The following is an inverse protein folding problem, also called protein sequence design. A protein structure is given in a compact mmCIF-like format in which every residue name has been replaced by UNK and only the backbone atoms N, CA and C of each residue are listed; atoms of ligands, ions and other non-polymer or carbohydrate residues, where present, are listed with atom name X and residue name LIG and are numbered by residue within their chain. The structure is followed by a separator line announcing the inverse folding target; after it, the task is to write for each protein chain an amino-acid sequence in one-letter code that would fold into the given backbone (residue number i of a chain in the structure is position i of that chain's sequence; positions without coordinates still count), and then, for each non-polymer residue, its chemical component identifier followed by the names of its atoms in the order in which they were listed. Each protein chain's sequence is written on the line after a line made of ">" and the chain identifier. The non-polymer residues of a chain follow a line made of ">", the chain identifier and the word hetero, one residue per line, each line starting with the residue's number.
data_IF_533232860918
#
_entry.id   IF_533232860918
#
_cell.length_a   1.000
_cell.length_b   1.000
_cell.length_c   1.000
_cell.angle_alpha   90.00
_cell.angle_beta   90.00
_cell.angle_gamma   90.00
#
_symmetry.space_group_name_H-M   'P 1'
#
loop_
_entity.id
_entity.type
_entity.pdbx_description
1 polymer ?
#
# COMPACT_ATOMS: atom_id res chain seq x y z
N UNK A 1 16.23 13.91 -12.77
CA UNK A 1 15.34 12.75 -12.14
C UNK A 1 14.55 13.83 -11.27
N UNK A 2 13.09 13.73 -11.18
CA UNK A 2 12.19 14.35 -10.43
C UNK A 2 12.20 14.19 -8.90
N UNK A 3 12.15 14.86 -8.22
CA UNK A 3 12.08 14.87 -6.65
C UNK A 3 10.94 15.60 -5.89
N UNK A 4 10.57 15.33 -4.84
CA UNK A 4 9.27 15.70 -3.93
C UNK A 4 10.02 17.32 -3.49
N UNK A 5 8.83 18.07 -3.85
CA UNK A 5 8.38 19.26 -3.13
C UNK A 5 7.55 19.47 -1.93
N UNK A 6 7.72 20.12 -1.10
CA UNK A 6 6.59 20.16 0.17
C UNK A 6 6.58 21.12 0.37
N UNK A 7 6.95 22.23 -0.13
CA UNK A 7 6.39 23.77 -0.38
C UNK A 7 4.86 24.08 -0.44
N UNK A 8 4.27 23.42 -1.47
CA UNK A 8 3.29 23.64 -1.67
C UNK A 8 2.07 22.25 -0.64
N UNK A 9 2.87 21.52 0.27
CA UNK A 9 1.80 20.75 1.22
C UNK A 9 1.68 21.38 2.59
N UNK A 10 2.58 20.50 3.15
CA UNK A 10 2.62 21.44 4.65
C UNK A 10 4.38 21.76 5.13
N UNK A 11 4.98 21.68 4.07
CA UNK A 11 6.73 22.25 4.42
C UNK A 11 7.63 21.56 4.78
N UNK A 12 7.11 21.67 6.59
CA UNK A 12 7.93 20.73 7.28
C UNK A 12 7.18 20.80 8.80
N UNK A 13 7.80 19.40 9.44
CA UNK A 13 6.96 19.12 10.83
C UNK A 13 7.04 20.48 11.74
N UNK A 14 8.10 21.64 11.34
CA UNK A 14 8.20 22.61 12.25
C UNK A 14 7.41 23.71 11.67
N UNK A 15 6.80 23.72 10.67
CA UNK A 15 6.18 24.60 9.76
C UNK A 15 4.92 25.60 10.28
N UNK A 16 4.28 26.57 10.36
CA UNK A 16 2.93 26.95 10.35
C UNK A 16 1.92 26.37 10.15
N UNK A 17 2.14 26.13 8.76
CA UNK A 17 0.77 25.12 7.71
C UNK A 17 1.06 23.93 8.58
N UNK A 18 2.07 22.77 8.70
CA UNK A 18 1.78 21.53 9.49
C UNK A 18 1.45 21.45 10.87
N UNK A 19 1.71 22.86 11.69
CA UNK A 19 1.22 22.95 13.16
C UNK A 19 -0.30 23.44 13.15
N UNK A 20 -0.79 24.60 11.90
CA UNK A 20 -2.27 24.59 11.82
C UNK A 20 -2.91 23.32 11.81
N UNK A 21 -2.44 22.81 10.73
CA UNK A 21 -3.70 21.35 10.23
C UNK A 21 -3.67 20.39 11.58
N UNK A 22 -2.26 20.73 11.97
CA UNK A 22 -2.30 19.11 13.54
C UNK A 22 -3.19 19.96 14.40
N UNK A 23 -3.50 21.47 14.50
CA UNK A 23 -4.23 22.05 15.38
C UNK A 23 -6.01 21.82 15.47
N UNK A 24 -5.72 22.11 14.13
CA UNK A 24 -7.01 21.78 13.44
C UNK A 24 -7.85 20.38 13.67
N UNK A 25 -6.89 19.32 13.12
CA UNK A 25 -7.04 18.25 13.42
C UNK A 25 -7.91 17.76 15.00
N UNK A 26 -7.18 18.44 16.02
CA UNK A 26 -7.60 18.40 17.63
C UNK A 26 -8.63 18.71 17.71
N UNK A 27 -9.13 20.00 17.44
CA UNK A 27 -9.96 20.82 17.49
C UNK A 27 -11.15 20.06 16.74
N UNK A 28 -11.02 19.36 15.41
CA UNK A 28 -12.35 18.55 14.76
C UNK A 28 -12.54 17.03 15.31
N UNK A 29 -11.56 16.83 16.08
CA UNK A 29 -11.98 15.48 16.94
C UNK A 29 -13.05 15.79 18.33
N UNK A 30 -12.41 17.08 18.83
CA UNK A 30 -12.94 17.87 20.06
C UNK A 30 -14.57 17.91 20.17
N UNK A 31 -14.48 18.69 18.57
CA UNK A 31 -16.36 18.91 18.15
C UNK A 31 -16.94 17.40 17.90
N UNK A 32 -16.80 16.55 17.36
CA UNK A 32 -16.85 15.33 17.06
C UNK A 32 -17.20 14.54 18.32
N UNK A 33 -16.06 14.47 19.29
CA UNK A 33 -16.67 14.28 20.27
C UNK A 33 -18.13 14.48 20.86
N UNK A 34 -18.02 15.76 20.93
CA UNK A 34 -19.51 16.23 21.13
C UNK A 34 -21.02 15.85 20.19
N UNK A 35 -20.41 15.91 19.33
CA UNK A 35 -21.76 15.75 18.12
C UNK A 35 -22.03 13.96 18.63
N UNK A 36 -21.13 13.41 18.33
CA UNK A 36 -21.18 11.57 18.03
C UNK A 36 -22.30 11.28 19.00
N UNK A 37 -22.42 11.57 20.90
CA UNK A 37 -23.24 11.29 21.58
C UNK A 37 -24.66 11.84 21.29
N UNK A 38 -24.46 12.90 21.18
CA UNK A 38 -25.71 13.75 20.44
C UNK A 38 -26.51 13.70 19.15
N UNK A 39 -26.00 12.67 18.27
CA UNK A 39 -26.54 12.59 16.71
C UNK A 39 -27.65 10.96 16.96
N UNK A 40 -28.76 11.81 17.07
CA UNK A 40 -30.29 11.38 17.57
C UNK A 40 -31.61 11.31 16.05
N UNK A 41 -31.23 12.37 15.34
CA UNK A 41 -32.03 12.40 14.14
C UNK A 41 -31.11 12.53 13.20
N UNK A 42 -31.81 12.61 11.59
CA UNK A 42 -31.19 12.87 10.39
C UNK A 42 -30.30 13.58 10.61
N UNK A 43 -29.99 15.18 10.90
CA UNK A 43 -30.11 16.22 10.40
C UNK A 43 -28.60 15.85 11.19
N UNK A 44 -28.86 15.92 12.98
CA UNK A 44 -27.25 15.47 13.65
C UNK A 44 -26.29 14.20 13.26
N UNK A 45 -27.27 13.26 12.59
CA UNK A 45 -26.20 12.05 12.11
C UNK A 45 -25.31 12.46 10.96
N UNK A 46 -26.56 13.59 10.08
CA UNK A 46 -25.80 13.98 8.84
C UNK A 46 -24.61 14.88 9.04
N UNK A 47 -24.90 15.90 10.30
CA UNK A 47 -23.53 16.36 10.22
C UNK A 47 -22.33 15.85 11.22
N UNK A 48 -22.79 14.55 12.47
CA UNK A 48 -21.37 13.76 12.54
C UNK A 48 -20.80 13.27 11.32
N UNK A 49 -21.67 12.82 10.36
CA UNK A 49 -20.52 12.17 9.32
C UNK A 49 -19.66 12.58 8.23
N UNK A 50 -20.63 13.55 8.10
CA UNK A 50 -19.35 14.82 7.25
C UNK A 50 -18.12 15.33 7.94
N UNK A 51 -18.43 15.48 9.60
CA UNK A 51 -17.39 16.32 9.94
C UNK A 51 -16.33 14.62 10.45
N UNK A 52 -16.64 13.40 10.32
CA UNK A 52 -16.21 12.16 10.25
C UNK A 52 -15.01 12.11 8.94
N UNK A 53 -15.92 12.28 8.24
CA UNK A 53 -15.16 12.14 6.36
C UNK A 53 -14.28 13.24 6.82
N UNK A 54 -14.24 14.32 7.08
CA UNK A 54 -13.17 15.53 6.97
C UNK A 54 -12.25 15.30 7.95
N UNK A 55 -12.59 14.70 9.57
CA UNK A 55 -11.20 14.14 9.80
C UNK A 55 -10.42 12.99 9.71
N UNK A 56 -10.97 12.03 9.10
CA UNK A 56 -10.28 11.39 8.33
C UNK A 56 -9.52 11.70 7.22
N UNK A 57 -10.15 12.46 6.52
CA UNK A 57 -8.92 13.55 5.32
C UNK A 57 -8.15 13.95 6.20
N UNK A 58 -7.89 14.70 6.70
CA UNK A 58 -7.10 15.02 7.96
C UNK A 58 -5.83 14.42 8.08
N UNK A 59 -6.45 13.57 8.98
CA UNK A 59 -5.84 12.53 9.60
C UNK A 59 -5.13 11.65 8.33
N UNK A 60 -5.75 10.53 7.73
CA UNK A 60 -5.09 10.19 6.52
C UNK A 60 -3.81 11.37 5.96
N UNK A 61 -4.10 12.34 5.80
CA UNK A 61 -3.40 13.10 4.74
C UNK A 61 -1.80 13.42 5.83
N UNK A 62 -2.20 13.78 7.29
CA UNK A 62 -1.06 14.10 7.85
C UNK A 62 -0.22 12.61 8.23
N UNK A 63 -0.74 11.36 8.28
CA UNK A 63 -0.21 9.94 8.09
C UNK A 63 0.82 10.27 7.12
N UNK A 64 -0.32 9.94 6.11
CA UNK A 64 0.30 10.27 4.95
C UNK A 64 1.76 10.93 4.39
N UNK A 65 1.79 12.08 5.19
CA UNK A 65 2.93 13.10 4.62
C UNK A 65 3.85 12.97 5.40
N UNK A 66 3.80 11.98 6.73
CA UNK A 66 5.31 11.73 7.93
C UNK A 66 5.43 10.64 7.07
N UNK A 67 4.62 9.82 6.22
CA UNK A 67 5.12 8.78 5.58
C UNK A 67 5.78 9.11 4.59
N UNK A 68 5.67 9.89 3.72
CA UNK A 68 6.62 10.29 2.51
C UNK A 68 8.01 10.67 3.08
N UNK A 69 8.12 12.06 4.54
CA UNK A 69 9.28 12.24 4.65
C UNK A 69 10.53 11.05 5.08
N UNK A 70 9.85 9.77 5.85
CA UNK A 70 10.37 9.14 6.47
C UNK A 70 10.91 8.01 5.29
N UNK A 71 10.33 8.18 4.19
CA UNK A 71 10.63 7.33 2.91
C UNK A 71 11.95 7.79 2.43
N UNK A 72 12.01 9.25 2.27
CA UNK A 72 12.82 9.55 1.34
C UNK A 72 14.32 9.56 2.10
N UNK A 73 14.31 9.62 3.91
CA UNK A 73 15.44 9.15 4.82
C UNK A 73 15.08 8.52 6.00
N UNK A 74 14.79 7.09 5.82
CA UNK A 74 15.21 5.71 7.08
C UNK A 74 15.52 6.36 7.93
N UNK A 75 16.81 7.26 7.85
CA UNK A 75 17.31 7.50 9.42
C UNK A 75 16.38 8.65 10.17
N UNK A 76 15.68 9.30 9.36
CA UNK A 76 14.46 10.28 10.47
C UNK A 76 13.82 10.08 11.03
N UNK A 77 14.19 10.07 12.34
CA UNK A 77 13.28 9.62 13.41
C UNK A 77 12.09 10.75 14.02
N UNK A 78 12.27 11.97 13.50
CA UNK A 78 10.92 12.95 13.88
C UNK A 78 9.43 12.42 13.44
N UNK A 79 9.87 12.08 11.88
CA UNK A 79 8.87 12.14 10.73
C UNK A 79 7.90 10.14 11.60
N UNK A 80 8.66 9.26 12.34
CA UNK A 80 8.38 8.69 12.66
C UNK A 80 8.08 8.65 13.81
N UNK A 81 8.31 9.45 15.11
CA UNK A 81 7.57 9.79 16.22
C UNK A 81 6.78 10.40 15.52
N UNK A 82 6.14 11.56 15.16
CA UNK A 82 5.07 12.21 14.92
C UNK A 82 4.14 11.30 13.83
N UNK A 83 4.10 10.53 13.06
CA UNK A 83 3.80 9.50 12.85
C UNK A 83 2.84 8.41 14.06
N UNK A 84 3.26 8.07 15.15
CA UNK A 84 2.74 7.60 16.26
C UNK A 84 2.19 8.62 16.98
N UNK A 85 2.55 9.69 16.92
CA UNK A 85 1.31 10.76 18.12
C UNK A 85 0.58 10.68 17.01
N UNK A 86 -0.26 10.78 15.82
CA UNK A 86 -0.97 10.72 14.50
C UNK A 86 -1.96 9.44 15.07
N UNK A 87 -1.09 8.31 15.18
CA UNK A 87 -1.90 7.13 15.34
C UNK A 87 -2.92 7.08 16.75
N UNK A 88 -2.25 7.75 17.68
CA UNK A 88 -2.74 7.89 19.10
C UNK A 88 -3.71 8.62 18.60
N UNK A 89 -4.19 10.22 18.07
CA UNK A 89 -5.07 10.59 17.44
C UNK A 89 -6.12 9.92 16.38
N UNK A 90 -5.94 9.20 15.93
CA UNK A 90 -6.49 8.03 14.76
C UNK A 90 -6.96 7.14 15.68
N UNK A 91 -6.73 6.39 16.73
CA UNK A 91 -7.39 5.88 17.56
C UNK A 91 -8.47 6.48 18.39
N UNK A 92 -8.91 7.76 18.71
CA UNK A 92 -9.89 8.66 19.00
C UNK A 92 -10.77 8.29 18.45
N UNK A 93 -10.35 8.95 16.97
CA UNK A 93 -11.25 8.85 15.86
C UNK A 93 -12.38 7.73 15.56
N UNK A 94 -11.31 6.28 15.77
CA UNK A 94 -11.98 5.19 15.73
C UNK A 94 -12.81 4.87 16.71
N UNK A 95 -12.74 5.10 17.57
CA UNK A 95 -13.76 5.20 18.89
C UNK A 95 -15.12 5.44 18.42
N UNK A 96 -14.65 6.98 17.72
CA UNK A 96 -16.05 7.61 17.60
C UNK A 96 -17.01 7.63 16.31
N UNK A 97 -16.17 7.09 15.39
CA UNK A 97 -16.68 6.25 14.34
C UNK A 97 -17.47 5.12 14.93
N UNK A 98 -17.18 4.25 15.48
CA UNK A 98 -17.69 2.90 15.89
C UNK A 98 -18.86 3.29 17.06
N UNK A 99 -18.82 4.24 17.64
CA UNK A 99 -19.96 4.53 18.68
C UNK A 99 -21.11 5.43 17.37
N UNK A 100 -20.92 5.76 16.44
CA UNK A 100 -21.57 6.07 15.45
C UNK A 100 -22.43 4.99 14.49
N UNK A 101 -21.70 4.69 14.24
CA UNK A 101 -21.92 3.30 13.21
C UNK A 101 -22.37 1.98 13.76
N UNK A 102 -22.41 1.86 15.16
CA UNK A 102 -22.53 0.81 16.29
C UNK A 102 -24.33 1.78 15.89
N UNK A 103 -24.82 2.25 16.71
CA UNK A 103 -26.00 2.90 16.65
C UNK A 103 -26.53 3.19 15.01
N UNK A 104 -26.02 3.45 14.18
CA UNK A 104 -26.50 3.47 12.45
C UNK A 104 -26.97 1.86 12.27
N UNK A 105 -26.14 0.89 12.45
CA UNK A 105 -26.19 -0.65 12.27
C UNK A 105 -27.60 -1.02 13.26
N UNK A 106 -27.88 -0.43 14.66
CA UNK A 106 -28.99 -0.87 15.26
C UNK A 106 -30.26 -0.32 14.32
N UNK A 107 -30.54 0.94 13.72
CA UNK A 107 -31.68 0.86 12.74
C UNK A 107 -31.67 0.26 11.31
N UNK A 108 -33.15 0.08 11.64
CA UNK A 108 -34.00 -0.73 10.46
C UNK A 108 -33.59 0.10 9.19
N UNK A 109 -33.63 -0.90 8.05
CA UNK A 109 -33.76 -0.18 6.65
C UNK A 109 -35.13 0.85 6.67
N UNK A 110 -35.97 0.36 7.25
CA UNK A 110 -37.76 1.50 7.24
C UNK A 110 -37.01 2.23 7.77
N UNK A 111 -36.64 2.51 8.80
CA UNK A 111 -36.58 3.48 9.76
C UNK A 111 -36.79 5.07 8.85
N UNK A 112 -37.25 5.95 9.39
CA UNK A 112 -37.64 7.43 8.84
C UNK A 112 -36.26 7.98 9.22
N UNK A 113 -35.30 7.74 9.69
CA UNK A 113 -33.73 8.91 9.80
C UNK A 113 -33.73 8.15 7.94
N UNK A 114 -33.35 7.15 7.78
CA UNK A 114 -32.95 6.45 6.29
C UNK A 114 -33.28 7.93 5.46
N UNK A 115 -34.65 7.64 5.39
CA UNK A 115 -35.17 8.79 4.11
C UNK A 115 -34.91 10.18 4.18
N UNK A 116 -34.53 10.77 5.10
CA UNK A 116 -34.86 12.21 6.04
C UNK A 116 -33.23 12.11 5.30
N UNK A 117 -32.15 11.09 5.60
CA UNK A 117 -30.84 11.27 5.27
C UNK A 117 -30.97 11.14 3.89
N UNK A 118 -30.10 12.04 3.06
CA UNK A 118 -30.35 11.86 1.39
C UNK A 118 -29.29 10.45 1.25
N UNK A 119 -30.08 9.49 1.66
CA UNK A 119 -29.49 7.83 1.69
C UNK A 119 -28.25 7.39 0.38
N UNK A 120 -28.87 7.96 -0.51
CA UNK A 120 -27.98 7.21 -1.56
C UNK A 120 -26.54 8.34 -1.53
N UNK A 121 -25.89 9.09 -0.79
CA UNK A 121 -24.56 9.29 -0.64
C UNK A 121 -23.95 9.07 0.41
N UNK A 122 -24.72 7.78 1.31
CA UNK A 122 -24.37 6.95 2.24
C UNK A 122 -24.31 5.93 2.40
N UNK A 123 -25.54 5.33 1.27
CA UNK A 123 -25.30 4.06 1.27
C UNK A 123 -23.99 2.62 1.13
N UNK A 124 -23.09 3.31 0.19
CA UNK A 124 -22.08 2.45 0.54
C UNK A 124 -21.52 2.54 1.64
N UNK A 125 -21.01 4.12 1.92
CA UNK A 125 -20.89 3.54 3.59
C UNK A 125 -21.59 2.54 4.47
N UNK A 126 -22.85 2.50 4.72
CA UNK A 126 -23.96 1.69 4.94
C UNK A 126 -23.78 0.31 5.22
N UNK A 127 -23.57 0.39 3.95
CA UNK A 127 -23.14 -1.45 3.39
C UNK A 127 -22.20 -1.74 3.93
N UNK A 128 -21.32 -0.85 3.53
CA UNK A 128 -19.75 -0.83 4.37
C UNK A 128 -19.42 -1.42 5.57
N UNK A 129 -20.33 -0.59 6.84
CA UNK A 129 -20.66 -0.57 8.15
C UNK A 129 -21.06 -1.87 8.73
N UNK A 130 -22.34 -2.14 7.64
CA UNK A 130 -23.40 -3.33 8.62
C UNK A 130 -22.44 -4.48 8.05
N UNK A 131 -21.38 -4.60 7.24
CA UNK A 131 -20.94 -6.09 6.95
C UNK A 131 -19.77 -5.68 8.04
N UNK A 132 -19.23 -5.14 8.66
CA UNK A 132 -18.01 -5.01 9.58
C UNK A 132 -17.82 -5.37 10.68
N UNK A 133 -16.59 -6.31 10.32
CA UNK A 133 -16.86 -7.34 12.27
C UNK A 133 -16.41 -6.49 13.18
N UNK A 134 -15.92 -5.36 13.20
CA UNK A 134 -16.16 -4.36 14.03
C UNK A 134 -17.49 -3.98 14.71
N UNK A 135 -18.37 -3.89 14.38
CA UNK A 135 -19.70 -3.67 14.94
C UNK A 135 -19.97 -4.92 15.79
N UNK A 136 -20.11 -6.27 15.73
CA UNK A 136 -20.48 -7.42 16.24
C UNK A 136 -19.95 -6.95 17.58
N UNK A 137 -18.56 -6.20 18.26
CA UNK A 137 -18.00 -5.96 19.55
C UNK A 137 -18.69 -4.68 20.16
N UNK A 138 -18.33 -5.04 21.26
CA UNK A 138 -19.16 -3.74 22.17
C UNK A 138 -17.90 -2.72 21.66
N UNK A 139 -18.51 -0.92 21.87
CA UNK A 139 -17.23 0.05 21.84
C UNK A 139 -15.61 -0.49 23.07
N UNK A 140 -15.88 -0.51 24.08
CA UNK A 140 -15.00 -0.96 25.24
C UNK A 140 -14.24 -2.13 24.68
N UNK A 141 -14.98 -3.30 24.11
CA UNK A 141 -14.04 -4.82 23.64
C UNK A 141 -13.22 -4.28 22.40
N UNK A 142 -13.80 -3.26 21.64
CA UNK A 142 -13.05 -2.52 20.18
C UNK A 142 -11.80 -1.76 20.66
N UNK A 143 -12.23 -0.68 21.96
CA UNK A 143 -10.92 0.39 22.28
C UNK A 143 -9.87 -0.77 22.97
N UNK A 144 -10.32 -1.78 23.87
CA UNK A 144 -9.60 -2.58 24.16
C UNK A 144 -8.41 -3.47 23.49
N UNK A 145 -8.92 -3.76 22.16
CA UNK A 145 -8.36 -4.52 20.90
C UNK A 145 -7.42 -3.70 19.87
N UNK A 146 -8.01 -2.18 20.25
CA UNK A 146 -7.25 -1.58 19.69
C UNK A 146 -5.59 -0.76 20.03
N UNK A 147 -5.71 -0.38 21.79
CA UNK A 147 -4.78 -0.88 22.92
C UNK A 147 -3.86 -1.62 22.31
N UNK A 148 -4.16 -2.66 22.54
CA UNK A 148 -3.46 -4.06 22.44
C UNK A 148 -2.86 -4.01 21.20
N UNK A 149 -3.42 -3.88 20.73
CA UNK A 149 -2.63 -3.93 18.57
C UNK A 149 -1.59 -2.50 18.77
N UNK A 150 -1.78 -2.12 19.47
CA UNK A 150 -0.88 -0.67 19.60
C UNK A 150 0.39 -0.65 20.20
N UNK A 151 0.49 -1.54 21.64
CA UNK A 151 1.04 -1.75 22.45
C UNK A 151 1.44 -3.18 22.00
N UNK A 152 1.53 -4.46 21.32
CA UNK A 152 1.75 -5.88 20.96
C UNK A 152 1.55 -6.00 19.39
N UNK A 153 0.69 -5.54 18.85
CA UNK A 153 0.92 -6.33 17.23
C UNK A 153 1.59 -5.32 16.61
N UNK A 154 1.59 -4.27 16.82
CA UNK A 154 2.36 -3.34 16.10
C UNK A 154 4.43 -3.33 16.13
N UNK A 155 4.13 -3.24 18.00
CA UNK A 155 5.85 -3.40 18.13
C UNK A 155 6.22 -4.87 17.49
N UNK A 156 5.63 -6.05 17.85
CA UNK A 156 5.81 -7.26 17.08
C UNK A 156 6.18 -7.25 15.18
N UNK A 157 5.55 -6.60 14.62
CA UNK A 157 5.48 -6.30 13.53
C UNK A 157 6.82 -5.37 12.98
N UNK A 158 7.62 -4.31 13.96
CA UNK A 158 8.61 -3.33 13.45
C UNK A 158 9.85 -4.40 14.18
N UNK A 159 9.63 -5.26 15.07
CA UNK A 159 10.51 -6.51 15.58
C UNK A 159 11.13 -7.48 14.30
N UNK A 160 9.89 -8.21 13.53
CA UNK A 160 10.06 -8.54 12.09
C UNK A 160 10.93 -7.60 11.16
N UNK A 161 10.60 -6.48 10.90
CA UNK A 161 10.92 -5.30 10.15
C UNK A 161 12.87 -4.96 10.96
N UNK A 162 13.22 -4.77 11.75
CA UNK A 162 14.31 -5.00 12.87
C UNK A 162 15.20 -6.61 12.74
N UNK A 163 14.34 -7.48 12.54
CA UNK A 163 15.62 -8.45 12.51
C UNK A 163 15.44 -8.36 11.02
N UNK A 164 15.07 -8.32 9.81
CA UNK A 164 15.24 -8.25 8.56
C UNK A 164 16.23 -7.10 8.29
N UNK A 165 16.27 -6.20 9.00
CA UNK A 165 17.28 -4.94 8.90
C UNK A 165 18.62 -4.83 8.84
N UNK A 166 18.92 -6.53 9.96
CA UNK A 166 19.90 -6.56 11.13
C UNK A 166 20.13 -7.40 10.67
N UNK A 167 19.56 -8.52 9.12
CA UNK A 167 20.33 -9.66 8.37
C UNK A 167 21.54 -9.16 7.64
N UNK A 168 22.56 -10.26 8.41
CA UNK A 168 23.83 -10.08 7.36
C UNK A 168 23.95 -11.37 6.96
N UNK A 169 23.47 -11.81 5.81
CA UNK A 169 23.71 -13.53 5.05
C UNK A 169 25.80 -13.40 4.92
N UNK A 170 25.84 -14.83 5.03
CA UNK A 170 27.46 -14.64 4.42
C UNK A 170 27.45 -15.47 2.83
N UNK A 171 27.94 -14.72 2.12
CA UNK A 171 27.56 -15.28 0.55
C UNK A 171 29.04 -15.44 0.39
N UNK A 172 29.24 -17.02 -0.16
CA UNK A 172 30.76 -17.11 -0.50
C UNK A 172 30.24 -17.49 -2.67
N UNK A 173 31.46 -16.66 -2.64
CA UNK A 173 31.94 -16.32 -3.78
C UNK A 173 32.39 -17.42 -4.83
N UNK A 174 32.33 -17.53 -6.00
CA UNK A 174 33.28 -18.80 -7.44
C UNK A 174 34.59 -18.50 -6.51
N UNK A 175 35.09 -17.41 -6.25
CA UNK A 175 36.69 -17.30 -6.33
C UNK A 175 37.26 -17.98 -4.88
N UNK A 176 35.98 -18.07 -3.96
CA UNK A 176 36.30 -18.69 -2.53
C UNK A 176 36.33 -17.36 -1.25
N UNK A 177 36.11 -16.15 -2.45
CA UNK A 177 35.68 -14.88 -1.12
C UNK A 177 34.17 -15.32 0.08
N UNK A 178 34.53 -14.31 0.83
CA UNK A 178 33.39 -14.52 1.61
C UNK A 178 32.95 -13.15 1.46
N UNK A 179 31.40 -13.03 1.22
CA UNK A 179 30.91 -11.92 1.29
C UNK A 179 29.84 -11.50 2.43
N UNK A 180 29.67 -10.04 2.92
CA UNK A 180 28.05 -10.23 4.05
C UNK A 180 27.44 -9.56 3.17
N UNK A 181 26.47 -9.69 2.96
CA UNK A 181 25.24 -9.22 2.20
C UNK A 181 24.07 -8.92 3.28
N UNK A 182 23.54 -7.88 3.33
CA UNK A 182 22.09 -7.27 3.98
C UNK A 182 20.86 -8.12 3.32
N UNK A 183 19.92 -8.44 3.76
CA UNK A 183 18.73 -8.54 3.12
C UNK A 183 18.12 -7.90 1.41
N UNK A 184 18.31 -6.77 1.49
CA UNK A 184 18.06 -6.16 0.36
C UNK A 184 19.19 -6.71 -0.57
N UNK A 185 20.26 -6.28 -0.47
CA UNK A 185 21.90 -6.76 -1.39
C UNK A 185 21.46 -8.47 -2.03
N UNK A 186 21.09 -9.24 -0.80
CA UNK A 186 20.91 -10.72 -1.28
C UNK A 186 19.67 -10.65 -1.91
N UNK A 187 18.61 -10.25 -2.17
CA UNK A 187 17.08 -10.05 -2.64
C UNK A 187 17.62 -9.59 -4.20
N UNK A 188 18.25 -8.58 -4.34
CA UNK A 188 18.84 -7.93 -5.36
C UNK A 188 19.57 -8.56 -6.27
N UNK A 189 20.40 -9.48 -5.30
CA UNK A 189 21.55 -10.52 -6.45
C UNK A 189 20.50 -11.46 -7.10
N UNK A 190 19.41 -12.02 -6.10
CA UNK A 190 18.47 -13.28 -6.55
C UNK A 190 17.74 -12.47 -8.04
N UNK A 191 17.86 -11.37 -7.78
CA UNK A 191 16.66 -10.84 -9.01
C UNK A 191 17.36 -9.92 -10.32
N UNK A 192 18.49 -9.28 -10.31
CA UNK A 192 19.59 -8.88 -11.10
C UNK A 192 20.82 -9.70 -11.36
N UNK A 193 21.45 -10.47 -10.85
CA UNK A 193 22.60 -10.95 -11.24
C UNK A 193 22.19 -12.14 -12.26
N UNK A 194 23.38 -12.01 -13.85
CA UNK A 194 22.87 -13.09 -14.52
C UNK A 194 23.74 -14.42 -14.15
N UNK A 195 24.56 -14.80 -13.04
CA UNK A 195 25.36 -15.70 -12.80
C UNK A 195 24.50 -16.48 -11.75
N UNK A 196 24.28 -17.81 -12.24
CA UNK A 196 23.22 -18.56 -11.74
C UNK A 196 23.48 -19.25 -10.06
N UNK A 197 25.20 -19.16 -10.03
CA UNK A 197 26.00 -20.08 -9.16
C UNK A 197 25.91 -18.95 -7.93
N UNK A 198 26.07 -17.82 -8.43
CA UNK A 198 26.02 -16.15 -7.45
C UNK A 198 24.65 -16.46 -7.00
N UNK A 199 23.60 -16.25 -7.54
CA UNK A 199 22.01 -16.91 -6.96
C UNK A 199 21.88 -17.63 -5.99
N UNK A 200 22.60 -18.90 -6.55
CA UNK A 200 22.51 -20.01 -5.90
C UNK A 200 23.03 -20.05 -4.20
N UNK A 201 24.39 -19.41 -4.29
CA UNK A 201 25.28 -19.43 -3.06
C UNK A 201 24.35 -18.32 -2.45
N UNK A 202 23.88 -17.13 -2.80
CA UNK A 202 23.06 -16.47 -2.57
C UNK A 202 21.96 -16.94 -0.88
N UNK A 203 21.13 -17.55 -1.81
CA UNK A 203 20.04 -18.01 -1.82
C UNK A 203 20.02 -18.96 -0.48
N UNK A 204 20.94 -20.00 -0.72
CA UNK A 204 22.09 -20.72 0.48
C UNK A 204 22.18 -20.12 1.82
N UNK A 205 22.72 -18.93 1.47
CA UNK A 205 23.00 -18.48 2.90
C UNK A 205 21.90 -17.72 3.50
N UNK A 206 20.88 -17.09 2.50
CA UNK A 206 19.52 -16.58 3.11
C UNK A 206 18.76 -17.12 3.70
N UNK A 207 18.88 -18.54 2.97
CA UNK A 207 18.05 -19.68 4.01
C UNK A 207 18.51 -20.22 4.83
N UNK A 208 20.25 -20.45 5.45
CA UNK A 208 21.05 -20.94 6.60
C UNK A 208 20.84 -19.58 7.38
N UNK A 209 20.83 -18.45 7.21
CA UNK A 209 20.59 -17.43 8.12
C UNK A 209 18.96 -17.24 8.82
N UNK A 210 18.24 -17.64 8.25
CA UNK A 210 16.40 -17.88 8.45
C UNK A 210 16.42 -19.22 9.11
N UNK A 211 17.32 -19.61 8.85
CA UNK A 211 16.98 -21.36 9.53
C UNK A 211 17.73 -21.25 10.84
N UNK A 212 19.02 -20.31 11.00
CA UNK A 212 19.55 -20.46 12.42
C UNK A 212 18.25 -19.50 13.27
N UNK A 213 17.45 -18.54 12.46
CA UNK A 213 16.69 -17.78 13.58
C UNK A 213 15.83 -18.37 13.27
N UNK A 214 15.29 -19.62 12.70
CA UNK A 214 13.56 -19.94 12.44
C UNK A 214 12.53 -19.48 13.85
N UNK A 215 13.13 -20.03 14.78
CA UNK A 215 12.40 -20.32 15.99
C UNK A 215 11.94 -18.35 16.77
N UNK A 216 12.88 -17.46 16.24
CA UNK A 216 12.38 -16.17 16.19
C UNK A 216 11.10 -15.95 15.36
N UNK A 217 11.56 -16.11 14.17
CA UNK A 217 10.43 -15.49 12.91
C UNK A 217 9.20 -16.71 13.75
N UNK A 218 9.31 -17.53 13.86
CA UNK A 218 8.28 -18.60 14.57
C UNK A 218 7.59 -17.85 15.60
N UNK A 219 7.93 -17.37 16.20
CA UNK A 219 7.08 -16.31 17.68
C UNK A 219 6.58 -15.41 16.99
N UNK A 220 7.64 -14.59 16.23
CA UNK A 220 6.57 -13.57 15.71
C UNK A 220 5.26 -13.54 15.14
N UNK A 221 5.48 -14.45 13.83
CA UNK A 221 4.43 -14.92 13.07
C UNK A 221 3.20 -15.86 14.10
N UNK A 222 3.92 -16.34 15.37
CA UNK A 222 2.60 -17.27 15.96
C UNK A 222 1.62 -15.87 16.89
N UNK A 223 2.69 -15.33 17.34
CA UNK A 223 2.47 -13.44 18.30
C UNK A 223 1.39 -12.89 17.49
N UNK A 224 1.59 -12.67 15.81
CA UNK A 224 0.62 -11.92 14.95
C UNK A 224 -0.81 -12.40 14.85
N UNK A 225 -0.37 -13.97 14.64
CA UNK A 225 -1.54 -14.55 14.15
C UNK A 225 -2.18 -15.11 15.20
N UNK A 226 -1.80 -15.27 16.48
CA UNK A 226 -2.71 -15.56 17.54
C UNK A 226 -3.82 -13.84 17.69
N UNK A 227 -2.67 -12.81 18.06
CA UNK A 227 -3.63 -11.76 18.44
C UNK A 227 -4.88 -11.69 17.08
N UNK A 228 -4.78 -12.15 15.84
CA UNK A 228 -5.66 -12.05 14.62
C UNK A 228 -6.88 -12.52 14.99
N UNK A 229 -6.79 -13.89 15.07
CA UNK A 229 -7.57 -15.17 15.67
C UNK A 229 -8.39 -14.98 16.65
N UNK A 230 -7.65 -14.12 18.37
CA UNK A 230 -8.38 -14.20 18.69
C UNK A 230 -9.65 -13.06 18.66
N UNK A 231 -8.97 -12.04 17.93
CA UNK A 231 -9.75 -10.95 17.75
C UNK A 231 -11.11 -11.42 16.56
N UNK A 232 -10.65 -12.60 15.89
CA UNK A 232 -12.19 -13.19 15.44
C UNK A 232 -12.93 -14.08 16.04
N UNK A 233 -12.29 -14.51 16.81
CA UNK A 233 -13.24 -15.78 17.58
C UNK A 233 -14.02 -14.63 18.29
N UNK A 234 -13.58 -13.54 19.16
CA UNK A 234 -14.09 -12.50 20.10
C UNK A 234 -15.33 -11.69 19.25
N UNK A 235 -15.21 -11.59 17.58
CA UNK A 235 -15.85 -11.24 16.79
C UNK A 235 -16.84 -12.06 16.31
N UNK A 236 -16.96 -13.15 16.29
CA UNK A 236 -17.37 -14.33 15.99
C UNK A 236 -17.47 -14.42 14.56
N UNK A 237 -15.95 -14.20 13.58
CA UNK A 237 -16.28 -14.42 12.67
C UNK A 237 -15.21 -15.10 11.52
N UNK A 238 -15.95 -15.15 10.94
CA UNK A 238 -14.65 -16.29 9.95
C UNK A 238 -13.59 -15.23 9.70
N UNK A 239 -12.29 -15.89 9.26
CA UNK A 239 -11.17 -15.33 9.33
C UNK A 239 -10.36 -14.59 7.86
N UNK A 240 -11.56 -15.17 7.10
CA UNK A 240 -11.63 -14.45 5.98
C UNK A 240 -12.01 -13.08 5.38
N UNK A 241 -13.00 -13.49 6.70
CA UNK A 241 -14.28 -12.06 6.40
C UNK A 241 -13.62 -10.41 6.57
N UNK A 242 -12.52 -10.20 6.93
CA UNK A 242 -11.76 -9.27 7.25
C UNK A 242 -11.59 -8.49 5.58
N UNK A 243 -10.66 -9.62 5.20
CA UNK A 243 -10.03 -9.94 3.43
C UNK A 243 -11.15 -9.48 2.67
N UNK A 244 -12.38 -10.11 2.68
CA UNK A 244 -13.46 -9.92 1.87
C UNK A 244 -14.03 -8.64 2.10
N UNK A 245 -14.00 -8.14 2.98
CA UNK A 245 -14.38 -6.49 3.91
C UNK A 245 -13.55 -5.68 3.36
N UNK A 246 -12.20 -5.76 3.13
CA UNK A 246 -11.07 -5.10 2.68
C UNK A 246 -11.27 -4.74 1.63
N UNK A 247 -11.25 -5.65 1.16
CA UNK A 247 -11.28 -5.30 -0.75
C UNK A 247 -12.95 -5.39 -1.26
N UNK A 248 -13.54 -5.57 -0.55
CA UNK A 248 -15.36 -5.23 -1.23
C UNK A 248 -15.54 -6.91 -2.36
N UNK A 249 -15.19 -7.80 -1.57
CA UNK A 249 -15.52 -8.57 -2.75
C UNK A 249 -16.01 -9.62 -2.45
N UNK A 250 -17.04 -10.57 -2.70
CA UNK A 250 -17.39 -11.76 -2.06
C UNK A 250 -16.46 -13.26 -2.09
N UNK A 251 -16.97 -13.92 -1.06
CA UNK A 251 -16.64 -15.48 -1.13
C UNK A 251 -16.69 -15.96 -2.37
N UNK A 252 -17.70 -15.98 -3.03
CA UNK A 252 -18.24 -16.67 -4.30
C UNK A 252 -16.76 -16.33 -5.68
N UNK A 253 -17.14 -14.76 -5.39
CA UNK A 253 -16.02 -13.65 -6.11
C UNK A 253 -14.56 -14.52 -6.40
N UNK A 254 -13.82 -15.02 -4.48
CA UNK A 254 -12.77 -15.34 -4.64
C UNK A 254 -12.72 -16.54 -4.96
N UNK A 255 -13.96 -18.02 -4.34
CA UNK A 255 -13.75 -18.93 -4.77
C UNK A 255 -14.27 -19.55 -6.60
N UNK A 256 -14.70 -18.11 -7.18
CA UNK A 256 -14.31 -18.19 -9.00
C UNK A 256 -13.11 -17.77 -9.25
N UNK A 257 -12.21 -16.87 -8.82
CA UNK A 257 -11.35 -16.95 -9.17
C UNK A 257 -10.13 -17.67 -8.91
N UNK A 258 -9.99 -18.61 -7.47
CA UNK A 258 -9.68 -19.57 -7.37
C UNK A 258 -9.66 -21.29 -8.37
N UNK A 259 -10.96 -21.36 -8.51
CA UNK A 259 -11.54 -22.27 -9.53
C UNK A 259 -10.95 -22.20 -10.77
N UNK A 260 -10.69 -20.61 -11.43
CA UNK A 260 -10.30 -20.00 -12.55
C UNK A 260 -8.76 -20.67 -12.52
N UNK A 261 -7.73 -20.00 -11.30
CA UNK A 261 -6.46 -20.22 -11.20
C UNK A 261 -6.10 -21.84 -11.33
N UNK A 262 -6.58 -22.90 -10.56
CA UNK A 262 -6.45 -24.23 -10.09
C UNK A 262 -6.56 -24.50 -11.56
N UNK A 263 -7.84 -24.08 -12.69
CA UNK A 263 -8.36 -24.85 -14.37
C UNK A 263 -7.30 -24.37 -15.14
N UNK A 264 -6.49 -23.44 -14.58
CA UNK A 264 -5.12 -22.26 -15.58
C UNK A 264 -3.95 -22.67 -15.35
N UNK A 265 -3.36 -23.33 -14.13
CA UNK A 265 -2.17 -23.88 -13.91
C UNK A 265 -1.23 -24.20 -14.71
N UNK A 266 -1.60 -24.96 -15.99
CA UNK A 266 -0.77 -25.57 -17.00
C UNK A 266 -0.52 -24.33 -17.70
N UNK A 267 -1.01 -23.09 -17.53
CA UNK A 267 -0.49 -21.70 -18.42
C UNK A 267 0.73 -21.23 -17.57
N UNK A 268 0.81 -21.26 -16.30
CA UNK A 268 1.82 -20.90 -15.22
C UNK A 268 2.86 -21.73 -15.60
N UNK A 269 2.61 -23.24 -15.16
CA UNK A 269 3.76 -24.26 -15.76
C UNK A 269 4.27 -23.68 -17.18
N UNK A 270 3.63 -23.80 -18.10
CA UNK A 270 4.40 -23.46 -19.38
C UNK A 270 4.97 -21.89 -19.20
N UNK A 271 4.65 -20.99 -18.38
CA UNK A 271 5.67 -19.65 -18.64
C UNK A 271 7.11 -20.31 -18.00
N UNK A 272 6.67 -21.05 -16.40
CA UNK A 272 8.18 -21.26 -16.17
C UNK A 272 8.67 -22.67 -16.73
N UNK A 273 8.60 -23.11 -17.41
CA UNK A 273 9.06 -23.84 -18.66
C UNK A 273 9.50 -23.21 -20.01
N UNK A 274 9.36 -21.89 -20.37
CA UNK A 274 9.84 -21.47 -21.50
C UNK A 274 10.71 -20.79 -21.03
N UNK A 275 10.88 -19.68 -19.78
CA UNK A 275 11.76 -19.24 -18.74
C UNK A 275 12.81 -20.09 -18.90
N UNK A 276 12.97 -21.11 -18.28
CA UNK A 276 14.06 -22.24 -18.28
C UNK A 276 14.54 -22.81 -19.08
N UNK A 277 13.69 -22.73 -20.70
CA UNK A 277 14.59 -23.02 -22.32
C UNK A 277 15.10 -21.49 -22.66
N UNK A 278 14.57 -20.82 -22.17
CA UNK A 278 15.21 -19.53 -22.73
C UNK A 278 16.65 -18.74 -21.99
N UNK A 279 16.92 -19.72 -21.07
CA UNK A 279 17.95 -19.52 -20.24
C UNK A 279 19.22 -20.57 -20.85
N UNK A 280 18.76 -21.21 -21.15
CA UNK A 280 19.36 -22.87 -21.27
C UNK A 280 19.38 -24.03 -20.79
N UNK A 281 18.23 -23.90 -19.73
CA UNK A 281 17.99 -24.89 -18.56
C UNK A 281 17.09 -25.74 -18.97
N UNK A 282 17.08 -27.48 -18.76
CA UNK A 282 15.96 -27.73 -18.67
C UNK A 282 14.82 -27.80 -17.50
N UNK A 283 15.41 -27.19 -16.22
CA UNK A 283 14.48 -27.27 -14.82
C UNK A 283 14.78 -25.71 -14.36
N UNK A 284 13.74 -25.17 -14.32
CA UNK A 284 14.38 -23.81 -13.43
C UNK A 284 14.63 -24.34 -11.55
N UNK A 285 15.81 -23.64 -11.06
CA UNK A 285 15.49 -23.57 -9.67
C UNK A 285 15.01 -22.69 -9.29
N UNK A 286 14.52 -22.66 -7.92
CA UNK A 286 14.28 -22.09 -7.30
C UNK A 286 15.08 -20.69 -7.26
N UNK A 287 15.93 -20.47 -7.05
CA UNK A 287 16.96 -19.33 -7.04
C UNK A 287 17.08 -18.68 -8.72
N UNK A 288 16.57 -18.98 -9.06
CA UNK A 288 16.44 -18.84 -10.95
C UNK A 288 15.11 -18.22 -11.15
N UNK A 289 13.96 -18.36 -10.17
CA UNK A 289 12.68 -18.12 -10.55
C UNK A 289 12.44 -16.17 -10.77
N UNK A 290 13.40 -15.29 -10.26
CA UNK A 290 13.51 -14.00 -10.35
C UNK A 290 14.58 -13.77 -11.18
N UNK A 291 15.23 -14.63 -11.78
CA UNK A 291 16.36 -14.05 -12.59
C UNK A 291 16.21 -13.38 -13.72
N UNK A 292 17.26 -12.42 -13.77
CA UNK A 292 16.80 -11.54 -15.57
C UNK A 292 16.84 -12.23 -16.09
N UNK A 293 15.60 -11.95 -17.25
CA UNK A 293 16.37 -12.76 -18.81
C UNK A 293 17.77 -12.40 -19.31
N UNK A 294 18.23 -13.29 -20.16
CA UNK A 294 19.43 -13.15 -20.44
C UNK A 294 19.45 -12.32 -21.83
N UNK A 295 19.97 -10.71 -21.31
CA UNK A 295 19.85 -10.44 -22.39
C UNK A 295 20.99 -10.23 -23.37
N UNK A 296 21.05 -9.72 -25.03
CA UNK A 296 21.93 -10.24 -25.35
C UNK A 296 22.51 -8.99 -25.36
N UNK A 297 22.18 -7.44 -24.47
CA UNK A 297 22.65 -5.90 -24.43
C UNK A 297 22.06 -5.42 -23.48
N UNK A 298 22.79 -4.55 -22.44
CA UNK A 298 22.18 -3.95 -21.84
C UNK A 298 21.10 -2.66 -22.52
N UNK A 299 20.24 -3.00 -21.55
CA UNK A 299 19.17 -2.03 -21.88
C UNK A 299 18.99 -1.39 -20.57
N UNK A 300 19.13 0.38 -21.34
CA UNK A 300 19.46 1.77 -20.08
C UNK A 300 18.40 2.74 -20.96
N UNK A 301 17.32 2.49 -20.01
CA UNK A 301 15.92 3.05 -20.30
C UNK A 301 16.02 4.75 -19.83
N UNK A 302 16.38 6.32 -19.93
CA UNK A 302 16.12 7.18 -19.20
C UNK A 302 15.06 7.44 -18.66
N UNK A 303 14.57 8.18 -17.64
CA UNK A 303 12.97 8.73 -16.56
C UNK A 303 12.62 9.20 -17.80
N UNK A 304 13.13 10.39 -18.34
CA UNK A 304 12.01 11.08 -19.19
C UNK A 304 11.81 10.54 -20.62
N UNK A 305 12.63 9.30 -20.83
CA UNK A 305 11.91 8.42 -21.91
C UNK A 305 10.98 7.26 -21.17
N UNK A 306 10.94 6.98 -19.98
CA UNK A 306 10.43 5.95 -19.74
C UNK A 306 8.58 7.08 -19.61
N UNK A 307 8.68 8.06 -19.59
CA UNK A 307 7.65 9.09 -18.93
C UNK A 307 6.56 8.91 -20.08
N UNK A 308 7.73 9.95 -21.24
CA UNK A 308 7.20 9.86 -22.29
C UNK A 308 5.80 8.45 -22.76
N UNK A 309 6.82 7.19 -22.97
CA UNK A 309 6.81 6.13 -22.89
C UNK A 309 4.84 5.82 -22.22
N UNK A 310 5.10 6.34 -20.93
CA UNK A 310 3.60 6.08 -20.05
C UNK A 310 2.38 7.17 -20.84
N UNK A 311 2.68 7.83 -21.07
CA UNK A 311 2.02 9.01 -21.36
C UNK A 311 1.18 9.18 -22.69
N UNK A 312 2.12 8.35 -23.78
CA UNK A 312 1.50 7.75 -24.79
C UNK A 312 0.16 6.27 -24.73
N UNK A 313 0.83 5.21 -23.84
CA UNK A 313 -0.10 4.62 -23.52
C UNK A 313 -1.52 5.05 -22.69
N UNK A 314 -1.00 5.77 -21.72
CA UNK A 314 -2.33 6.61 -21.26
C UNK A 314 -3.23 7.19 -21.85
N UNK A 315 -2.52 8.54 -23.16
CA UNK A 315 -3.35 9.17 -24.05
C UNK A 315 -4.05 8.41 -24.74
N UNK A 316 -4.52 6.95 -25.00
CA UNK A 316 -4.96 6.07 -25.19
C UNK A 316 -7.04 6.08 -24.87
N UNK A 317 -6.95 6.08 -23.31
CA UNK A 317 -7.69 5.81 -22.15
C UNK A 317 -8.28 7.64 -22.22
N UNK A 318 -7.19 8.64 -22.18
CA UNK A 318 -7.97 10.07 -21.85
C UNK A 318 -7.03 11.03 -22.24
N UNK A 319 -7.23 11.79 -22.78
CA UNK A 319 -6.32 13.03 -23.57
C UNK A 319 -5.88 13.65 -22.73
N UNK A 320 -6.25 13.86 -21.51
CA UNK A 320 -5.64 14.24 -20.51
C UNK A 320 -4.47 13.87 -19.60
N UNK A 321 -4.46 12.80 -19.88
CA UNK A 321 -3.18 12.32 -19.31
C UNK A 321 -1.66 12.66 -19.45
N UNK A 322 -1.28 12.87 -20.28
CA UNK A 322 0.10 13.69 -20.56
C UNK A 322 0.09 14.89 -19.91
N UNK A 323 -0.51 15.52 -19.84
CA UNK A 323 -0.41 16.85 -19.45
C UNK A 323 -0.77 16.81 -17.97
N UNK A 324 -1.74 16.03 -17.38
CA UNK A 324 -1.82 15.64 -15.84
C UNK A 324 -0.19 14.99 -15.37
N UNK A 325 0.23 14.11 -15.85
CA UNK A 325 1.81 13.80 -14.99
C UNK A 325 3.01 14.76 -15.44
N UNK A 326 2.75 15.59 -16.53
CA UNK A 326 3.82 16.35 -16.45
C UNK A 326 3.56 17.87 -15.06
N UNK A 327 2.25 17.82 -15.18
CA UNK A 327 1.14 19.00 -13.95
C UNK A 327 2.26 18.12 -12.42
N UNK A 328 2.20 16.68 -12.42
CA UNK A 328 2.58 15.74 -11.15
C UNK A 328 4.55 16.18 -11.05
N UNK A 329 5.26 16.25 -11.99
CA UNK A 329 6.16 16.11 -12.11
C UNK A 329 6.66 17.56 -11.90
N UNK A 330 5.88 18.80 -12.21
CA UNK A 330 6.11 19.90 -12.86
C UNK A 330 5.75 20.18 -10.54
N UNK A 331 4.62 20.27 -10.13
CA UNK A 331 4.32 20.05 -8.60
C UNK A 331 5.43 19.91 -7.75
N UNK A 332 6.14 19.04 -8.32
CA UNK A 332 7.02 17.97 -7.57
C UNK A 332 6.62 16.89 -6.30
N UNK A 333 5.49 16.07 -7.37
CA UNK A 333 4.75 15.00 -6.51
C UNK A 333 5.48 13.74 -6.78
N UNK A 334 6.67 13.97 -7.56
CA UNK A 334 7.17 12.29 -8.18
C UNK A 334 8.59 12.46 -7.37
N UNK A 335 9.05 11.48 -6.77
CA UNK A 335 10.00 11.30 -6.37
C UNK A 335 11.06 9.74 -6.75
N UNK A 336 11.83 10.04 -7.55
CA UNK A 336 12.40 9.22 -8.62
C UNK A 336 14.08 8.82 -8.01
N UNK A 337 14.53 9.83 -7.26
CA UNK A 337 16.00 9.88 -7.50
C UNK A 337 16.47 8.59 -6.70
N UNK A 338 17.75 8.39 -7.14
CA UNK A 338 18.74 7.18 -6.16
C UNK A 338 18.77 7.51 -4.60
N UNK A 339 19.17 7.58 -3.45
CA UNK A 339 19.46 8.63 -2.37
C UNK A 339 19.81 7.55 -1.35
N UNK A 340 21.25 8.01 -1.45
CA UNK A 340 21.54 6.97 0.53
C UNK A 340 20.56 7.23 1.51
N UNK A 341 19.72 6.45 2.48
CA UNK A 341 18.95 5.87 3.19
C UNK A 341 17.80 6.17 3.02
N UNK A 342 17.24 5.89 1.57
CA UNK A 342 16.19 6.13 0.85
C UNK A 342 15.35 4.69 1.33
N UNK A 343 13.76 4.27 1.38
CA UNK A 343 13.71 3.30 1.90
C UNK A 343 13.55 2.78 0.45
N UNK A 344 13.81 1.38 0.51
CA UNK A 344 13.45 0.46 -0.94
C UNK A 344 12.18 0.19 -1.18
N UNK A 345 11.61 0.43 -2.59
CA UNK A 345 10.13 0.07 -3.08
C UNK A 345 9.77 1.44 -3.51
N UNK A 346 8.56 1.04 -4.13
CA UNK A 346 7.73 2.02 -4.83
C UNK A 346 6.60 1.78 -3.89
N UNK A 347 5.73 2.98 -4.13
CA UNK A 347 4.49 3.16 -3.34
C UNK A 347 4.18 4.49 -3.88
N UNK A 348 2.45 4.53 -3.79
CA UNK A 348 2.04 5.55 -4.04
C UNK A 348 0.93 6.17 -2.76
N UNK A 349 1.31 7.34 -2.56
CA UNK A 349 0.24 8.25 -1.39
C UNK A 349 -0.08 9.64 -1.57
N UNK A 350 -2.30 9.01 -2.07
CA UNK A 350 -2.73 10.35 -1.80
C UNK A 350 -2.71 11.25 -0.51
N UNK A 351 -2.70 12.55 -0.37
CA UNK A 351 -2.30 13.66 0.27
C UNK A 351 -4.04 14.23 0.24
N UNK A 352 -4.64 13.39 1.24
CA UNK A 352 -6.37 13.75 0.59
C UNK A 352 -6.77 14.94 0.61
N UNK A 353 -6.53 15.91 1.86
CA UNK A 353 -6.91 16.99 1.90
C UNK A 353 -6.36 18.00 1.28
N UNK A 354 -5.06 17.94 0.18
CA UNK A 354 -4.81 19.07 -0.41
C UNK A 354 -5.04 18.28 -1.72
N UNK A 355 -5.63 17.19 -1.78
CA UNK A 355 -5.50 16.42 -3.40
C UNK A 355 -4.10 16.27 -4.71
N UNK A 356 -2.84 16.07 -3.44
CA UNK A 356 -1.90 15.94 -4.28
C UNK A 356 -1.52 14.25 -3.99
N UNK A 357 -1.37 13.94 -5.37
CA UNK A 357 -0.44 12.42 -5.64
C UNK A 357 0.52 12.84 -5.04
N UNK A 358 1.40 11.40 -4.38
CA UNK A 358 2.52 11.59 -4.27
C UNK A 358 3.00 9.97 -4.50
N UNK A 359 4.03 10.51 -5.45
CA UNK A 359 4.53 9.01 -6.21
C UNK A 359 6.36 8.45 -5.54
N UNK A 360 6.53 7.67 -5.19
CA UNK A 360 7.49 7.40 -4.65
C UNK A 360 8.23 5.94 -5.11
N UNK A 361 9.22 6.06 -5.13
CA UNK A 361 9.98 5.07 -6.42
C UNK A 361 11.63 5.05 -6.21
N UNK A 362 12.30 3.95 -6.48
CA UNK A 362 14.00 4.37 -6.86
C UNK A 362 13.76 3.70 -8.33
N UNK A 363 13.91 4.95 -9.58
CA UNK A 363 14.37 4.57 -10.72
C UNK A 363 15.44 3.72 -11.29
N UNK A 364 15.61 3.02 -11.82
CA UNK A 364 17.16 2.57 -12.00
C UNK A 364 17.63 1.78 -13.25
N UNK A 365 16.28 2.78 -14.63
CA UNK A 365 16.99 2.73 -15.92
C UNK A 365 16.41 1.28 -16.36
N UNK A 366 15.70 0.39 -15.76
CA UNK A 366 15.43 -1.06 -16.07
C UNK A 366 13.80 -1.04 -16.94
N UNK A 367 13.15 -2.46 -17.81
CA UNK A 367 12.29 -2.23 -17.91
C UNK A 367 11.39 -2.52 -16.91
N UNK A 368 11.88 -3.19 -15.63
CA UNK A 368 11.21 -2.95 -14.20
C UNK A 368 10.67 -1.96 -13.81
N UNK A 369 11.69 -0.99 -13.64
CA UNK A 369 11.48 0.10 -12.86
C UNK A 369 10.47 1.17 -13.70
N UNK A 370 10.40 0.96 -15.28
CA UNK A 370 10.09 1.80 -15.86
C UNK A 370 8.15 0.96 -15.97
N UNK A 371 8.41 -0.19 -16.03
CA UNK A 371 6.91 -0.63 -15.64
C UNK A 371 6.27 -0.55 -14.19
N UNK A 372 7.16 -0.57 -13.42
CA UNK A 372 6.79 -0.02 -11.46
C UNK A 372 6.40 1.86 -12.31
N UNK A 373 7.02 2.23 -12.70
CA UNK A 373 6.46 3.62 -12.55
C UNK A 373 4.52 4.03 -13.33
N UNK A 374 4.88 3.05 -14.14
CA UNK A 374 3.76 2.65 -14.78
C UNK A 374 2.69 2.78 -14.05
N UNK A 375 2.56 1.86 -13.14
CA UNK A 375 1.97 1.00 -11.75
C UNK A 375 1.76 2.43 -11.31
N UNK A 376 2.63 3.41 -10.54
CA UNK A 376 2.59 4.67 -9.64
C UNK A 376 1.86 5.37 -10.74
N UNK A 377 1.92 5.78 -11.67
CA UNK A 377 1.15 7.00 -12.30
C UNK A 377 -0.12 6.73 -12.38
N UNK A 378 -0.65 5.33 -12.68
CA UNK A 378 -1.80 4.90 -12.80
C UNK A 378 -3.08 4.92 -11.56
N UNK A 379 -1.66 4.53 -10.36
CA UNK A 379 -2.74 4.89 -8.71
C UNK A 379 -2.62 6.35 -8.83
N UNK A 380 -1.80 7.62 -9.29
CA UNK A 380 -1.86 8.86 -8.88
C UNK A 380 -3.13 9.25 -9.97
N UNK A 381 -3.56 8.50 -11.69
CA UNK A 381 -4.25 9.18 -12.24
C UNK A 381 -5.34 8.81 -11.31
N UNK A 382 -5.89 7.45 -11.29
CA UNK A 382 -6.91 7.37 -10.54
C UNK A 382 -7.41 7.85 -9.24
N UNK A 383 -6.03 8.41 -8.10
CA UNK A 383 -6.79 9.34 -6.98
C UNK A 383 -6.97 10.82 -7.70
N UNK A 384 -6.44 11.23 -8.92
CA UNK A 384 -6.98 12.67 -9.14
C UNK A 384 -8.39 12.84 -9.93
N UNK A 385 -8.53 11.80 -10.72
CA UNK A 385 -9.72 11.36 -10.74
C UNK A 385 -11.14 12.08 -9.58
N UNK A 386 -10.42 10.97 -8.45
CA UNK A 386 -11.35 11.36 -7.09
C UNK A 386 -11.47 12.23 -6.76
N UNK A 387 -10.97 13.72 -6.99
CA UNK A 387 -10.68 15.21 -6.51
C UNK A 387 -12.30 16.05 -6.23
N UNK A 388 -12.63 15.17 -7.25
CA UNK A 388 -14.16 15.92 -6.72
C UNK A 388 -15.08 15.35 -6.24
N UNK A 389 -14.75 14.10 -5.46
CA UNK A 389 -16.15 13.12 -4.88
C UNK A 389 -15.47 13.49 -3.47
N UNK A 390 -16.62 13.50 -2.83
CA UNK A 390 -16.79 13.66 -1.15
C UNK A 390 -15.73 13.12 -0.75
N UNK A 391 -15.35 13.34 0.66
CA UNK A 391 -14.39 12.53 1.37
C UNK A 391 -14.27 10.64 1.40
N UNK A 392 -15.73 10.30 2.14
CA UNK A 392 -15.93 9.51 2.16
C UNK A 392 -16.14 8.43 0.88
N UNK A 393 -16.04 9.37 0.23
CA UNK A 393 -16.55 7.86 -1.49
C UNK A 393 -15.14 7.86 -2.23
N UNK A 394 -13.96 8.53 -1.68
CA UNK A 394 -12.51 8.60 -2.13
C UNK A 394 -11.67 7.87 -1.29
N UNK A 395 -12.51 6.83 0.08
CA UNK A 395 -12.22 5.41 0.51
C UNK A 395 -11.94 4.10 -0.23
N UNK A 396 -11.67 4.32 -1.76
CA UNK A 396 -12.05 2.70 -2.20
C UNK A 396 -11.14 1.60 -1.56
N UNK A 397 -11.90 0.76 -1.67
CA UNK A 397 -11.62 -0.84 -1.67
C UNK A 397 -9.86 -1.01 -2.02
N UNK A 398 -8.86 -1.75 -1.40
CA UNK A 398 -7.50 -1.60 -1.32
C UNK A 398 -7.42 -2.74 -3.19
N UNK A 399 -8.24 -3.78 -3.30
CA UNK A 399 -8.19 -4.47 -4.56
C UNK A 399 -8.32 -3.70 -5.89
N UNK A 400 -9.20 -2.72 -6.02
CA UNK A 400 -9.78 -1.46 -7.12
C UNK A 400 -8.67 -0.77 -6.85
N UNK A 401 -7.95 -0.49 -5.95
CA UNK A 401 -6.80 0.78 -6.03
C UNK A 401 -5.80 -0.03 -7.42
N UNK A 402 -5.25 -1.39 -6.78
CA UNK A 402 -4.53 -1.83 -7.63
C UNK A 402 -4.95 -2.19 -8.99
N UNK A 403 -6.21 -2.58 -9.06
CA UNK A 403 -6.57 -2.21 -10.77
C UNK A 403 -6.08 -1.04 -11.57
N UNK A 404 -6.31 -0.08 -11.32
CA UNK A 404 -5.95 1.31 -11.85
C UNK A 404 -4.23 0.89 -12.50
N UNK A 405 -3.23 0.72 -11.67
CA UNK A 405 -1.88 0.90 -11.51
C UNK A 405 -1.24 -0.35 -12.39
N UNK A 406 -2.00 -1.65 -12.19
CA UNK A 406 -1.42 -2.82 -12.81
C UNK A 406 -1.90 -2.65 -14.61
N UNK A 407 -3.49 -2.12 -14.62
CA UNK A 407 -3.82 -1.49 -16.20
C UNK A 407 -3.12 -0.52 -17.02
N UNK A 408 -2.45 0.02 -16.11
CA UNK A 408 -1.64 1.33 -16.52
C UNK A 408 -0.20 0.21 -17.19
N UNK A 409 0.32 -0.47 -16.76
CA UNK A 409 1.47 -1.47 -16.75
C UNK A 409 1.30 -2.63 -17.40
N UNK A 410 0.14 -3.04 -17.89
CA UNK A 410 -0.44 -4.16 -18.76
C UNK A 410 -0.38 -3.27 -19.95
N UNK A 411 -1.13 -2.43 -20.54
CA UNK A 411 -1.02 -1.19 -21.46
C UNK A 411 0.40 -0.81 -22.30
N UNK A 412 1.36 -0.67 -21.22
CA UNK A 412 2.42 -0.10 -21.47
C UNK A 412 3.28 -1.42 -21.41
N UNK A 413 3.65 -2.81 -21.65
CA UNK A 413 4.09 -4.28 -21.63
C UNK A 413 3.14 -4.35 -23.19
N UNK A 414 1.60 -4.51 -23.21
CA UNK A 414 1.45 -4.30 -24.52
C UNK A 414 1.81 -4.05 -25.50
N UNK A 415 2.18 -2.84 -25.58
CA UNK A 415 2.69 -1.52 -26.74
C UNK A 415 3.92 -1.59 -26.89
N UNK A 416 5.25 -2.14 -26.04
CA UNK A 416 6.27 -1.95 -26.22
C UNK A 416 6.67 -3.81 -26.68
N UNK A 417 5.87 -4.59 -26.18
CA UNK A 417 5.72 -5.79 -27.50
C UNK A 417 4.98 -6.02 -28.45
N UNK A 418 4.27 -4.96 -29.11
CA UNK A 418 3.73 -4.86 -29.98
C UNK A 418 4.75 -4.52 -30.93
N UNK A 419 6.03 -3.37 -30.48
CA UNK A 419 6.73 -2.93 -31.38
C UNK A 419 8.36 -3.58 -30.93
N UNK A 420 8.07 -4.67 -30.40
CA UNK A 420 9.80 -5.36 -30.05
C UNK A 420 10.23 -5.86 -31.37
N UNK A 421 10.90 -5.39 -32.02
CA UNK A 421 11.87 -6.36 -32.49
C UNK A 421 12.52 -7.80 -33.07
N UNK A 422 12.43 -8.33 -31.24
CA UNK A 422 12.99 -9.44 -31.16
C UNK A 422 12.04 -9.58 -29.67
N UNK A 423 12.68 -11.09 -29.03
CA UNK A 423 12.08 -12.07 -28.61
C UNK A 423 12.76 -11.18 -27.02
N UNK A 424 13.62 -10.40 -26.76
CA UNK A 424 14.18 -9.78 -25.56
C UNK A 424 13.61 -8.87 -24.90
#
# INVERSE_FOLDING_TARGET
>A
MPAWDFRSSYGSLSSPAYRKACQRLEADIHILAGLVPNAKDSVSIAIALEHLAEVFCLTDSLIGYCRCLSAIDTREQEAAKERVRLWEIHSRYYELITELFHRLAGLKKSDPIWRELDFSKWEWLFERVSTRWSFSLSPRTLQLLYELKASNFVPCADLYHSLNAHLVATVRTMDGLTKHQSHSQCIAVLKTSEDPKLRQSTFTALNEYYSQNAYLYASIFNMLTGFRLKGFEFAEMDFMAPAYWQNAVSSEAVDALMTAVRANRHMLRKSVISRALFTGKSVMEVWDLNAPAPLRREIHIPYEEALEKIKEVGKVLDERIPETFDLFVEKGWVEVRQLPGKQNGAFFQGILSLNEPRIFSTYLGSFASMSQQAIMYGHAWHFWLQRGLPAQERKIPRALMEVAGHFFALLLFEEIQAKAASAE
#
